data_IF_297915071622
#
_entry.id   IF_297915071622
#
_cell.length_a   1.000
_cell.length_b   1.000
_cell.length_c   1.000
_cell.angle_alpha   90.00
_cell.angle_beta   90.00
_cell.angle_gamma   90.00
#
_symmetry.space_group_name_H-M   'P 1'
#
loop_
_entity.id
_entity.type
_entity.pdbx_description
1 polymer ?
#
# COMPACT_ATOMS: atom_id res chain seq x y z
N UNK A 1 6.00 11.57 -5.20
CA UNK A 1 6.70 11.07 -4.94
C UNK A 1 6.50 9.36 -4.13
N UNK A 2 7.36 8.60 -4.45
CA UNK A 2 7.12 7.22 -3.97
C UNK A 2 7.70 6.97 -2.49
N UNK A 3 6.81 6.48 -1.58
CA UNK A 3 7.11 7.00 0.14
C UNK A 3 8.37 5.28 0.24
N UNK A 4 8.85 4.58 -1.19
CA UNK A 4 9.78 3.86 -0.85
C UNK A 4 10.42 3.43 -2.05
N UNK A 5 11.84 3.04 -2.13
CA UNK A 5 12.36 2.99 -3.21
C UNK A 5 11.94 1.17 -3.77
N UNK A 6 12.20 1.34 -5.15
CA UNK A 6 11.86 0.22 -5.90
C UNK A 6 13.12 -0.98 -5.62
N UNK A 7 14.32 -0.68 -5.21
CA UNK A 7 15.07 -1.69 -4.87
C UNK A 7 14.50 -2.27 -3.54
N UNK A 8 14.30 -1.58 -2.54
CA UNK A 8 13.34 -1.86 -1.35
C UNK A 8 12.62 -3.22 -1.89
N UNK A 9 10.97 -2.66 -2.77
CA UNK A 9 10.02 -3.55 -2.87
C UNK A 9 10.49 -4.62 -3.64
N UNK A 10 11.85 -4.87 -4.30
CA UNK A 10 12.59 -5.80 -4.92
C UNK A 10 12.88 -6.83 -4.31
N UNK A 11 13.16 -6.39 -3.24
CA UNK A 11 13.94 -6.88 -2.29
C UNK A 11 12.76 -7.92 -1.35
N UNK A 12 11.98 -7.22 -1.03
CA UNK A 12 10.56 -7.58 0.01
C UNK A 12 9.53 -8.68 -1.19
N UNK A 13 9.87 -8.68 -2.14
CA UNK A 13 9.31 -9.82 -3.05
C UNK A 13 10.38 -10.82 -3.81
N UNK A 14 11.43 -10.82 -3.26
CA UNK A 14 12.82 -11.43 -3.42
C UNK A 14 12.65 -11.42 -4.85
N UNK A 15 13.07 -10.35 -5.94
CA UNK A 15 13.07 -10.41 -7.44
C UNK A 15 14.17 -10.09 -7.66
N UNK A 16 14.93 -11.07 -8.50
CA UNK A 16 16.62 -10.32 -9.01
C UNK A 16 16.56 -9.70 -10.31
N UNK A 17 15.12 -9.48 -10.78
CA UNK A 17 15.07 -9.07 -12.36
C UNK A 17 15.06 -7.67 -12.50
N UNK A 18 14.86 -7.26 -13.74
CA UNK A 18 14.61 -5.82 -14.13
C UNK A 18 13.50 -5.61 -14.89
N UNK A 19 13.05 -6.58 -15.48
CA UNK A 19 12.22 -6.54 -16.73
C UNK A 19 10.95 -6.39 -15.74
N UNK A 20 10.84 -6.20 -15.06
CA UNK A 20 8.93 -5.87 -13.88
C UNK A 20 9.25 -4.05 -13.53
N UNK A 21 10.49 -3.54 -13.64
CA UNK A 21 10.88 -2.18 -13.12
C UNK A 21 9.83 -1.74 -12.74
N UNK A 22 9.15 -1.14 -14.21
CA UNK A 22 8.43 -0.39 -14.72
C UNK A 22 6.99 -0.65 -14.31
N UNK A 23 6.72 -2.01 -14.07
CA UNK A 23 5.34 -2.28 -13.37
C UNK A 23 5.21 -2.56 -11.68
N UNK A 24 6.25 -2.67 -11.27
CA UNK A 24 6.69 -2.44 -10.03
C UNK A 24 6.54 -1.33 -9.44
N UNK A 25 7.29 -0.05 -10.02
CA UNK A 25 6.85 1.23 -9.94
C UNK A 25 5.52 1.50 -10.12
N UNK A 26 4.92 1.23 -10.96
CA UNK A 26 3.26 1.51 -11.17
C UNK A 26 2.64 0.61 -10.02
N UNK A 27 2.92 -0.05 -9.61
CA UNK A 27 2.05 -0.56 -8.36
C UNK A 27 2.69 0.14 -6.92
N UNK A 28 3.96 0.63 -6.86
CA UNK A 28 4.46 1.09 -5.50
C UNK A 28 3.42 2.84 -5.58
N UNK A 29 3.30 3.64 -6.61
CA UNK A 29 2.62 4.61 -6.58
C UNK A 29 0.96 4.18 -6.81
N UNK A 30 0.53 3.31 -7.09
CA UNK A 30 -0.87 3.09 -6.75
C UNK A 30 -1.09 2.44 -5.31
N UNK A 31 -0.45 2.11 -4.26
CA UNK A 31 -0.24 1.54 -3.84
C UNK A 31 -0.23 2.56 -2.12
N UNK A 32 0.41 3.39 -2.75
CA UNK A 32 0.62 4.90 -2.36
C UNK A 32 -0.83 5.82 -2.34
N UNK A 33 -1.21 6.03 -3.96
CA UNK A 33 -2.60 6.81 -3.63
C UNK A 33 -3.63 5.95 -2.63
N UNK A 34 -3.61 4.28 -2.94
CA UNK A 34 -4.76 4.02 -1.72
C UNK A 34 -4.33 4.22 -0.60
N UNK A 35 -3.30 4.10 0.09
CA UNK A 35 -3.46 4.08 1.67
C UNK A 35 -3.27 5.85 2.16
N UNK A 36 -2.79 6.69 0.72
CA UNK A 36 -3.12 7.58 0.93
C UNK A 36 -4.82 8.59 1.09
N UNK A 37 -5.58 7.57 0.56
CA UNK A 37 -7.13 7.74 0.07
C UNK A 37 -7.80 7.18 1.82
N UNK A 38 -6.72 5.92 1.90
CA UNK A 38 -7.81 5.08 3.32
C UNK A 38 -7.71 6.19 4.37
N UNK A 39 -6.24 6.78 4.92
CA UNK A 39 -6.11 7.22 5.82
C UNK A 39 -6.67 9.10 5.44
N UNK A 40 -6.56 9.33 4.66
CA UNK A 40 -7.62 10.52 4.51
C UNK A 40 -6.71 12.02 3.76
N UNK A 41 -5.28 11.28 3.74
CA UNK A 41 -3.90 12.24 3.77
C UNK A 41 -3.34 11.56 3.08
N UNK A 42 -2.58 12.72 1.60
CA UNK A 42 -1.53 11.84 1.02
C UNK A 42 -0.57 11.45 2.12
N UNK A 43 0.46 10.55 1.40
CA UNK A 43 1.55 10.21 2.57
C UNK A 43 2.90 10.94 2.48
N UNK A 44 2.55 11.76 1.47
CA UNK A 44 3.61 13.02 1.49
C UNK A 44 3.66 13.78 2.78
N UNK A 45 2.46 13.56 3.56
CA UNK A 45 2.07 14.83 4.12
C UNK A 45 3.16 14.22 5.64
N UNK A 46 3.09 13.31 5.79
CA UNK A 46 4.44 12.41 6.72
C UNK A 46 5.97 12.90 6.40
N UNK A 47 6.39 13.56 7.52
CA UNK A 47 7.99 13.66 7.34
C UNK A 47 8.55 13.50 8.70
N UNK A 48 9.17 12.10 9.03
CA UNK A 48 9.67 11.32 7.79
C UNK A 48 8.26 10.12 7.53
N UNK A 49 8.01 9.70 6.54
CA UNK A 49 7.29 8.95 6.55
C UNK A 49 7.23 7.12 7.94
N UNK A 50 6.66 7.34 8.63
CA UNK A 50 6.52 6.30 9.26
C UNK A 50 7.07 4.72 9.20
N UNK A 51 8.00 3.83 9.98
CA UNK A 51 8.66 2.80 8.95
C UNK A 51 7.37 1.60 8.76
N UNK A 52 6.15 1.07 9.46
CA UNK A 52 5.26 0.65 9.41
C UNK A 52 4.35 1.01 8.23
N UNK A 53 3.98 2.47 8.12
CA UNK A 53 3.43 2.97 6.70
C UNK A 53 4.07 2.15 5.44
N UNK A 54 5.41 2.32 5.78
CA UNK A 54 6.28 1.86 4.59
C UNK A 54 5.69 0.72 4.27
N UNK A 55 5.79 -0.19 5.50
CA UNK A 55 5.46 -1.69 5.54
C UNK A 55 4.61 -2.29 4.48
N UNK A 56 3.43 -1.17 5.20
CA UNK A 56 2.13 -1.40 4.57
C UNK A 56 1.90 -1.20 3.23
N UNK A 57 2.62 -0.06 2.58
CA UNK A 57 2.34 -0.05 1.14
C UNK A 57 3.28 -1.11 0.44
N UNK A 58 4.44 -1.51 1.03
CA UNK A 58 5.48 -3.20 0.62
C UNK A 58 4.45 -4.70 0.17
N UNK A 59 3.18 -4.20 1.82
CA UNK A 59 2.45 -5.19 1.35
C UNK A 59 1.41 -5.68 0.35
N UNK A 60 0.89 -4.05 0.31
CA UNK A 60 0.30 -3.63 -0.94
C UNK A 60 0.59 -3.97 -2.60
N UNK A 61 2.05 -3.07 -2.19
CA UNK A 61 2.65 -3.41 -3.89
C UNK A 61 2.91 -4.98 -4.37
N UNK A 62 3.31 -5.85 -3.20
CA UNK A 62 3.40 -7.74 -3.78
C UNK A 62 1.98 -8.29 -3.68
N UNK A 63 0.86 -7.59 -2.80
CA UNK A 63 -0.28 -8.05 -3.50
C UNK A 63 -0.99 -7.89 -4.81
N UNK A 64 -0.91 -6.74 -4.96
CA UNK A 64 -1.20 -5.84 -6.92
C UNK A 64 -0.06 -6.64 -7.73
N UNK A 65 1.15 -7.10 -7.40
CA UNK A 65 2.26 -7.89 -8.00
C UNK A 65 1.60 -9.52 -8.48
N UNK A 66 1.16 -9.68 -7.28
CA UNK A 66 0.87 -11.26 -7.30
C UNK A 66 -0.45 -11.83 -7.72
N UNK A 67 -1.48 -10.55 -7.18
CA UNK A 67 -3.01 -10.91 -7.82
C UNK A 67 -3.07 -9.53 -8.79
N UNK A 68 -3.84 -9.87 -10.01
CA UNK A 68 -3.78 -9.10 -11.04
C UNK A 68 -5.37 -8.70 -10.99
N UNK A 69 -6.49 -9.40 -10.70
CA UNK A 69 -7.58 -9.39 -10.70
C UNK A 69 -8.47 -9.45 -9.39
N UNK A 70 -9.40 -8.86 -8.30
CA UNK A 70 -10.29 -9.11 -7.40
C UNK A 70 -10.70 -10.68 -7.10
N UNK A 71 -9.62 -11.32 -6.52
CA UNK A 71 -10.14 -13.22 -6.15
C UNK A 71 -11.15 -12.93 -4.94
N UNK A 72 -12.87 -13.27 -5.73
CA UNK A 72 -13.70 -13.53 -4.36
C UNK A 72 -13.14 -15.08 -3.69
N UNK A 73 -12.30 -15.29 -2.80
CA UNK A 73 -12.07 -16.59 -1.98
C UNK A 73 -13.75 -16.55 -1.14
N UNK A 74 -14.67 -16.61 -1.57
CA UNK A 74 -15.53 -17.85 -1.18
C UNK A 74 -16.61 -17.18 0.06
N UNK A 75 -16.25 -16.64 0.74
CA UNK A 75 -16.45 -15.80 2.08
C UNK A 75 -16.46 -13.98 2.28
N UNK A 76 -15.35 -13.73 2.00
CA UNK A 76 -15.18 -12.26 1.99
C UNK A 76 -14.47 -11.57 0.98
N UNK A 77 -14.60 -10.42 0.07
CA UNK A 77 -13.75 -9.56 -0.72
C UNK A 77 -12.88 -9.12 0.20
N UNK A 78 -11.80 -9.42 0.12
CA UNK A 78 -10.32 -8.79 0.79
C UNK A 78 -10.24 -8.09 -0.23
N UNK A 79 -10.65 -6.29 -0.01
CA UNK A 79 -9.11 -5.52 -1.34
C UNK A 79 -8.26 -5.10 -0.46
N UNK A 80 -7.74 -5.65 0.26
CA UNK A 80 -6.32 -5.12 1.25
C UNK A 80 -6.36 -6.69 1.88
N UNK A 81 -5.06 -6.48 1.54
CA UNK A 81 -4.26 -7.47 2.67
C UNK A 81 -4.10 -7.64 3.87
N UNK A 82 -4.75 -8.45 5.02
CA UNK A 82 -5.03 -8.65 6.32
C UNK A 82 -3.62 -8.02 7.47
N UNK A 83 -3.76 -6.92 7.91
CA UNK A 83 -2.81 -6.31 8.51
C UNK A 83 -2.77 -4.54 7.96
N UNK A 84 -2.83 -4.28 6.65
CA UNK A 84 -2.63 -3.02 5.96
C UNK A 84 -3.60 -1.91 6.11
N UNK A 85 -5.34 -2.52 6.33
CA UNK A 85 -5.92 -1.86 7.07
C UNK A 85 -6.07 -1.46 8.65
N UNK A 86 -4.66 -2.40 9.49
CA UNK A 86 -5.25 -2.06 10.94
C UNK A 86 -4.07 -0.98 11.20
N UNK A 87 -2.62 -1.21 10.00
CA UNK A 87 -1.52 -0.51 10.25
C UNK A 87 -2.26 1.39 9.97
N UNK A 88 -3.06 1.30 8.66
CA UNK A 88 -3.96 2.73 8.18
C UNK A 88 -5.38 3.55 8.65
N UNK A 89 -5.93 2.47 9.62
CA UNK A 89 -6.11 3.21 10.91
C UNK A 89 -6.07 3.57 11.34
N UNK A 90 -4.70 3.47 12.04
CA UNK A 90 -4.20 4.24 13.42
C UNK A 90 -3.65 5.85 12.77
N UNK A 91 -3.68 6.08 11.74
CA UNK A 91 -3.18 7.25 11.10
C UNK A 91 -4.36 8.05 10.02
N UNK A 92 -5.37 7.35 10.30
CA UNK A 92 -6.80 7.96 9.65
C UNK A 92 -7.42 9.05 10.20
N UNK A 93 -7.40 10.22 9.93
CA UNK A 93 -8.24 11.49 10.49
C UNK A 93 -9.78 11.51 10.59
N UNK A 94 -10.20 10.44 9.93
CA UNK A 94 -11.63 10.76 10.16
C UNK A 94 -11.61 9.11 10.68
N UNK A 95 -12.35 8.67 11.96
CA UNK A 95 -13.11 7.41 11.97
C UNK A 95 -14.60 7.86 12.16
N UNK A 96 -14.66 8.54 12.90
CA UNK A 96 -16.43 9.28 12.92
C UNK A 96 -16.50 10.51 11.66
N UNK A 97 -17.46 10.26 10.97
CA UNK A 97 -18.01 11.51 10.45
C UNK A 97 -18.04 12.92 10.78
N UNK A 98 -17.41 13.76 11.06
CA UNK A 98 -17.36 14.96 11.83
C UNK A 98 -18.82 15.48 11.52
N UNK A 99 -19.35 15.66 13.02
CA UNK A 99 -20.58 15.88 13.62
C UNK A 99 -21.16 16.75 12.27
N UNK A 100 -22.14 16.65 11.90
CA UNK A 100 -23.27 17.31 11.28
C UNK A 100 -24.56 16.35 11.57
#
# INVERSE_FOLDING_TARGET
MSSITLSLAKSHMNIDGTNDDELISFYIEAADVWLGNFIGKPLTDFDPVPADLKRAVLLLTSYYYEQREAIAAGISMQFAPLGVTNIANSYREDWFGNGE
#
